data_IF_924392114345
#
_entry.id   IF_924392114345
#
_cell.length_a   1.000
_cell.length_b   1.000
_cell.length_c   1.000
_cell.angle_alpha   90.00
_cell.angle_beta   90.00
_cell.angle_gamma   90.00
#
_symmetry.space_group_name_H-M   'P 1'
#
loop_
_entity.id
_entity.type
_entity.pdbx_description
1 polymer ?
#
# COMPACT_ATOMS: atom_id res chain seq x y z
N UNK A 1 5.08 4.10 8.01
CA UNK A 1 6.07 2.45 8.67
C UNK A 1 4.86 1.86 9.21
N UNK A 2 4.57 2.41 10.67
CA UNK A 2 4.11 0.96 11.20
C UNK A 2 2.78 0.81 10.64
N UNK A 3 2.09 1.62 10.61
CA UNK A 3 0.54 1.25 9.60
C UNK A 3 -0.01 0.14 8.57
N UNK A 4 1.59 0.73 7.47
CA UNK A 4 1.80 -0.06 6.03
C UNK A 4 1.39 -1.47 6.52
N UNK A 5 2.97 -1.85 7.60
CA UNK A 5 2.87 -3.28 8.02
C UNK A 5 1.61 -3.71 8.76
N UNK A 6 1.47 -2.89 9.37
CA UNK A 6 -0.08 -3.82 10.29
C UNK A 6 -1.07 -3.89 9.02
N UNK A 7 -1.26 -3.22 7.96
CA UNK A 7 -2.33 -3.09 7.03
C UNK A 7 -1.74 -4.53 5.86
N UNK A 8 -0.27 -4.80 5.43
CA UNK A 8 0.11 -5.67 5.09
C UNK A 8 -0.26 -6.75 5.33
N UNK A 9 0.13 -7.05 7.15
CA UNK A 9 -0.23 -8.25 7.64
C UNK A 9 -1.27 -8.96 7.68
N UNK A 10 -2.18 -7.63 8.08
CA UNK A 10 -3.68 -8.15 8.22
C UNK A 10 -4.63 -8.23 6.62
N UNK A 11 -3.86 -7.94 5.65
CA UNK A 11 -4.17 -8.55 4.28
C UNK A 11 -4.05 -9.79 4.17
N UNK A 12 -2.46 -9.89 4.75
CA UNK A 12 -1.67 -11.16 4.45
C UNK A 12 -2.45 -12.41 5.13
N UNK A 13 -3.05 -11.94 6.27
CA UNK A 13 -3.97 -12.69 7.12
C UNK A 13 -5.32 -13.32 6.73
N UNK A 14 -5.98 -12.46 6.13
CA UNK A 14 -6.90 -12.86 5.50
C UNK A 14 -7.15 -13.65 4.32
N UNK A 15 -6.57 -13.36 3.49
CA UNK A 15 -5.40 -14.17 2.09
C UNK A 15 -5.33 -15.09 2.48
N UNK A 16 -4.44 -15.90 3.87
CA UNK A 16 -4.23 -16.72 4.16
C UNK A 16 -5.57 -17.75 4.67
N UNK A 17 -6.21 -17.38 5.35
CA UNK A 17 -7.67 -17.14 6.09
C UNK A 17 -8.40 -18.16 5.16
N UNK A 18 -8.68 -16.92 3.55
CA UNK A 18 -9.00 -17.26 2.68
C UNK A 18 -8.63 -18.62 2.04
N UNK A 19 -7.77 -18.92 1.59
CA UNK A 19 -6.84 -19.68 0.97
C UNK A 19 -7.02 -21.35 1.98
N UNK A 20 -6.91 -20.89 2.98
CA UNK A 20 -7.29 -22.20 3.95
C UNK A 20 -9.02 -22.54 3.74
N UNK A 21 -9.64 -21.90 4.13
CA UNK A 21 -11.17 -21.91 3.33
C UNK A 21 -11.22 -22.69 2.17
N UNK A 22 -10.88 -22.54 1.70
CA UNK A 22 -11.25 -22.99 0.20
C UNK A 22 -10.35 -24.44 0.25
N UNK A 23 -9.07 -24.75 0.44
CA UNK A 23 -8.71 -25.77 0.78
C UNK A 23 -9.27 -27.05 1.66
N UNK A 24 -9.90 -26.51 2.86
CA UNK A 24 -10.83 -27.12 3.49
C UNK A 24 -11.96 -27.63 2.91
N UNK A 25 -12.75 -26.78 2.50
CA UNK A 25 -13.76 -27.07 1.15
C UNK A 25 -13.26 -27.60 0.02
N UNK A 26 -12.41 -27.82 -0.33
CA UNK A 26 -11.66 -28.33 -1.87
C UNK A 26 -11.59 -30.20 -1.18
N UNK A 27 -11.29 -30.16 0.05
CA UNK A 27 -11.02 -31.63 0.72
C UNK A 27 -12.45 -32.15 1.02
N UNK A 28 -13.47 -31.27 1.72
CA UNK A 28 -14.87 -31.72 1.88
C UNK A 28 -15.71 -32.31 0.93
N UNK A 29 -15.48 -31.99 -0.28
CA UNK A 29 -16.61 -32.14 -1.91
C UNK A 29 -15.73 -32.97 -2.15
N UNK A 30 -14.25 -33.46 -2.78
CA UNK A 30 -13.35 -34.12 -2.99
C UNK A 30 -14.10 -35.94 -1.74
N UNK A 31 -14.00 -35.66 -0.62
CA UNK A 31 -14.53 -36.59 0.50
C UNK A 31 -16.01 -36.79 -0.38
N UNK A 32 -16.78 -36.08 -0.17
CA UNK A 32 -18.18 -36.45 -0.25
C UNK A 32 -18.01 -36.93 -1.53
N UNK A 33 -17.62 -37.12 -2.85
CA UNK A 33 -17.46 -37.42 -4.41
C UNK A 33 -16.69 -39.04 -3.81
N UNK A 34 -15.87 -39.11 -3.24
CA UNK A 34 -15.53 -40.49 -3.02
C UNK A 34 -16.51 -41.34 -2.16
N UNK A 35 -17.62 -40.76 -0.90
CA UNK A 35 -18.03 -41.30 0.04
C UNK A 35 -19.80 -41.33 -1.50
N UNK A 36 -19.67 -40.94 -2.60
CA UNK A 36 -21.24 -41.74 -3.44
C UNK A 36 -22.26 -40.67 -3.16
N UNK A 37 -22.33 -38.88 -2.19
CA UNK A 37 -23.37 -38.60 -1.56
C UNK A 37 -24.12 -38.17 -2.90
N UNK A 38 -24.94 -37.34 -2.36
CA UNK A 38 -26.32 -36.68 -3.41
C UNK A 38 -25.60 -35.91 -4.03
N UNK A 39 -26.22 -35.34 -5.22
CA UNK A 39 -25.47 -33.91 -5.49
C UNK A 39 -26.10 -32.41 -4.39
N UNK A 40 -27.06 -32.95 -4.17
CA UNK A 40 -27.93 -31.58 -3.18
C UNK A 40 -26.94 -31.73 -2.06
N UNK A 41 -26.31 -32.76 -1.53
CA UNK A 41 -25.41 -32.68 -0.31
C UNK A 41 -23.85 -31.86 -1.05
N UNK A 42 -23.32 -32.11 -2.27
CA UNK A 42 -22.42 -31.41 -3.05
C UNK A 42 -22.86 -30.12 -3.12
N UNK A 43 -23.99 -29.56 -3.22
CA UNK A 43 -24.55 -28.23 -3.97
C UNK A 43 -24.27 -27.82 -2.58
N UNK A 44 -24.87 -28.30 -1.22
CA UNK A 44 -24.89 -27.56 -0.02
C UNK A 44 -23.67 -27.09 0.51
N UNK A 45 -22.47 -27.90 0.20
CA UNK A 45 -20.92 -27.70 0.62
C UNK A 45 -20.44 -26.60 -0.69
N UNK A 46 -20.71 -26.45 -1.73
CA UNK A 46 -20.58 -25.18 -2.46
C UNK A 46 -21.30 -24.01 -2.04
N UNK A 47 -22.10 -23.65 -1.79
CA UNK A 47 -23.11 -22.93 -1.50
C UNK A 47 -22.36 -22.25 0.15
N UNK A 48 -22.24 -22.94 0.74
CA UNK A 48 -21.51 -22.83 2.36
C UNK A 48 -20.03 -22.65 1.59
N UNK A 49 -19.32 -23.22 1.40
CA UNK A 49 -17.63 -22.13 0.66
C UNK A 49 -18.19 -20.98 -0.17
N UNK A 50 -18.70 -20.72 -0.84
CA UNK A 50 -19.20 -19.35 -1.44
C UNK A 50 -19.77 -18.39 -0.18
N UNK A 51 -19.75 -19.13 0.46
CA UNK A 51 -20.78 -17.69 1.55
C UNK A 51 -19.48 -17.22 2.54
N UNK A 52 -19.37 -18.00 2.85
CA UNK A 52 -17.73 -18.30 3.85
C UNK A 52 -16.74 -17.78 3.29
N UNK A 53 -16.69 -17.66 2.05
CA UNK A 53 -15.49 -16.76 0.54
C UNK A 53 -16.05 -15.40 0.83
N UNK A 54 -17.46 -15.47 0.11
CA UNK A 54 -17.80 -13.95 0.85
C UNK A 54 -17.69 -12.57 1.52
N UNK A 55 -17.57 -13.69 2.94
CA UNK A 55 -17.12 -12.94 4.19
C UNK A 55 -15.90 -12.20 4.14
N UNK A 56 -15.36 -13.28 3.99
CA UNK A 56 -13.81 -13.30 3.80
C UNK A 56 -13.86 -11.94 2.70
N UNK A 57 -14.06 -11.79 1.33
CA UNK A 57 -13.98 -11.09 0.36
C UNK A 57 -14.23 -9.44 0.60
N UNK A 58 -15.96 -9.28 1.62
CA UNK A 58 -15.91 -8.24 1.72
C UNK A 58 -15.18 -7.85 3.11
N UNK A 59 -14.45 -8.43 4.24
CA UNK A 59 -13.40 -8.12 5.16
C UNK A 59 -11.94 -7.32 4.56
N UNK A 60 -11.78 -8.02 3.42
CA UNK A 60 -10.45 -8.10 2.43
C UNK A 60 -10.99 -6.09 1.97
N UNK A 61 -11.86 -6.37 1.00
CA UNK A 61 -12.17 -4.57 0.62
C UNK A 61 -13.03 -3.90 1.44
N UNK A 62 -13.17 -4.38 2.83
CA UNK A 62 -13.07 -3.04 3.83
C UNK A 62 -12.07 -2.60 4.58
N UNK A 63 -10.95 -3.61 4.63
CA UNK A 63 -9.80 -3.20 4.74
C UNK A 63 -8.72 -2.31 4.16
N UNK A 64 -9.10 -2.79 2.97
CA UNK A 64 -8.52 -2.04 1.65
C UNK A 64 -8.89 -0.74 1.76
N UNK A 65 -10.22 -0.21 1.84
CA UNK A 65 -11.07 0.54 1.75
C UNK A 65 -10.81 1.79 3.28
N UNK A 66 -10.65 1.33 4.55
CA UNK A 66 -10.12 1.90 5.70
C UNK A 66 -8.57 2.17 5.19
N UNK A 67 -7.94 1.32 4.72
CA UNK A 67 -6.47 2.18 4.79
C UNK A 67 -5.96 3.05 3.88
N UNK A 68 -6.84 3.01 2.40
CA UNK A 68 -6.97 3.74 1.19
C UNK A 68 -7.57 5.13 1.59
N UNK A 69 -8.71 5.19 2.86
CA UNK A 69 -8.66 6.41 3.44
C UNK A 69 -8.27 6.93 4.28
N UNK A 70 -7.45 6.29 5.56
CA UNK A 70 -6.79 6.56 5.94
C UNK A 70 -5.19 7.47 5.63
N UNK A 71 -4.91 7.10 4.56
CA UNK A 71 -4.05 7.70 3.75
C UNK A 71 -4.13 8.74 3.10
N UNK A 72 -5.18 8.55 2.49
CA UNK A 72 -6.05 9.90 2.00
C UNK A 72 -6.20 11.31 2.83
N UNK A 73 -6.17 10.91 3.52
CA UNK A 73 -6.77 11.75 4.82
C UNK A 73 -5.40 12.52 5.57
N UNK A 74 -4.35 11.69 5.91
CA UNK A 74 -2.80 11.96 6.22
C UNK A 74 -2.48 13.03 4.89
N UNK A 75 -3.03 13.12 3.72
CA UNK A 75 -2.13 13.95 2.35
C UNK A 75 -3.28 14.44 2.18
N UNK A 76 -4.41 14.62 2.52
CA UNK A 76 -5.55 15.87 2.04
C UNK A 76 -5.79 15.44 0.99
N UNK A 77 -6.09 14.27 0.68
CA UNK A 77 -6.58 14.06 -0.96
C UNK A 77 -7.91 13.49 -0.52
N UNK A 78 -8.86 13.98 -1.25
CA UNK A 78 -10.15 13.89 -1.51
C UNK A 78 -10.55 12.31 -1.44
N UNK A 79 -11.49 11.97 -0.52
CA UNK A 79 -12.25 10.89 -0.98
C UNK A 79 -13.37 10.81 -1.35
N UNK A 80 -13.99 9.72 -2.41
CA UNK A 80 -14.88 9.59 -3.07
C UNK A 80 -16.29 9.73 -2.39
N UNK A 81 -16.99 10.51 -2.98
CA UNK A 81 -18.61 11.08 -1.99
C UNK A 81 -19.41 10.23 -2.38
N UNK A 82 -19.41 10.18 -4.41
CA UNK A 82 -20.65 9.09 -4.88
C UNK A 82 -21.28 8.45 -4.71
N UNK A 83 -22.33 7.60 -3.98
CA UNK A 83 -23.02 6.51 -3.78
C UNK A 83 -22.26 5.33 -5.29
N UNK A 84 -22.22 5.92 -6.67
CA UNK A 84 -21.48 4.84 -7.29
C UNK A 84 -20.15 4.11 -6.65
N UNK A 85 -19.13 5.15 -6.24
CA UNK A 85 -18.42 4.94 -5.75
C UNK A 85 -17.90 3.79 -4.27
N UNK A 86 -19.16 4.01 -3.71
CA UNK A 86 -18.83 2.73 -2.98
C UNK A 86 -20.17 1.56 -3.29
N UNK A 87 -19.70 0.42 -2.51
CA UNK A 87 -20.36 -0.43 -2.40
C UNK A 87 -20.86 -0.93 -1.09
N UNK A 88 -22.00 -1.67 -1.25
CA UNK A 88 -22.78 -1.73 0.38
C UNK A 88 -22.88 -3.24 0.24
N UNK A 89 -22.00 -4.16 0.89
CA UNK A 89 -22.33 -5.34 0.72
C UNK A 89 -23.84 -5.89 1.74
N UNK A 90 -25.12 -6.45 0.61
CA UNK A 90 -26.28 -6.51 1.62
C UNK A 90 -25.87 -7.80 2.40
N UNK A 91 -24.98 -8.48 2.24
CA UNK A 91 -25.22 -9.87 3.36
C UNK A 91 -24.14 -9.84 4.54
N UNK A 92 -23.57 -8.82 4.78
CA UNK A 92 -22.24 -8.99 5.78
C UNK A 92 -22.35 -7.15 6.52
N UNK A 93 -23.19 -6.71 5.65
CA UNK A 93 -23.32 -4.85 6.22
C UNK A 93 -22.55 -4.16 5.93
N UNK A 94 -20.70 -4.47 5.56
CA UNK A 94 -19.96 -3.59 5.34
C UNK A 94 -19.68 -2.38 3.68
N UNK A 95 -19.14 -1.80 3.80
CA UNK A 95 -19.43 -0.90 3.05
C UNK A 95 -18.37 -0.69 2.76
N UNK A 96 -17.84 -0.20 1.53
CA UNK A 96 -16.37 -0.35 1.05
C UNK A 96 -16.28 0.11 -0.48
N UNK A 97 -15.24 0.61 -1.01
CA UNK A 97 -14.92 1.30 -2.06
C UNK A 97 -15.09 0.65 -3.67
N UNK A 98 -15.83 1.19 -4.42
CA UNK A 98 -15.60 -0.10 -5.43
C UNK A 98 -13.82 0.04 -6.12
N UNK A 99 -13.94 -1.11 -6.78
CA UNK A 99 -12.81 -1.12 -7.72
C UNK A 99 -12.31 -0.38 -8.42
N UNK A 100 -13.17 0.70 -9.39
CA UNK A 100 -13.05 1.85 -9.97
C UNK A 100 -12.63 3.09 -8.87
N UNK A 101 -13.40 3.27 -7.80
CA UNK A 101 -13.11 4.21 -6.74
C UNK A 101 -11.52 4.36 -6.13
N UNK A 102 -11.54 3.00 -5.75
CA UNK A 102 -10.10 2.44 -5.15
C UNK A 102 -8.67 2.74 -5.75
N UNK A 103 -8.96 2.27 -7.10
CA UNK A 103 -7.61 2.45 -8.37
C UNK A 103 -7.96 4.22 -8.51
N UNK A 104 -9.07 4.78 -8.67
CA UNK A 104 -8.62 6.24 -8.43
C UNK A 104 -7.94 7.10 -6.99
N UNK A 105 -8.47 6.56 -6.15
CA UNK A 105 -8.13 6.84 -5.11
C UNK A 105 -7.25 6.70 -4.13
N UNK A 106 -6.10 5.34 -5.11
CA UNK A 106 -4.70 4.80 -5.49
C UNK A 106 -3.69 6.16 -5.32
N UNK A 107 -4.42 6.42 -7.25
CA UNK A 107 -3.64 6.96 -7.86
C UNK A 107 -3.79 8.54 -7.54
N UNK A 108 -4.50 8.72 -6.93
CA UNK A 108 -4.78 10.25 -6.44
C UNK A 108 -3.60 10.48 -5.13
N UNK A 109 -3.83 9.40 -4.13
CA UNK A 109 -2.40 9.06 -3.15
C UNK A 109 -0.92 9.18 -3.39
N UNK A 110 -0.72 8.68 -4.61
CA UNK A 110 0.70 8.52 -5.06
C UNK A 110 0.86 9.55 -5.96
N UNK A 111 -0.05 10.52 -6.76
CA UNK A 111 0.40 11.36 -7.60
C UNK A 111 0.71 12.55 -6.40
N UNK A 112 -0.02 12.53 -4.89
CA UNK A 112 0.61 13.87 -3.72
C UNK A 112 1.98 13.34 -3.09
N UNK A 113 1.71 11.85 -3.30
CA UNK A 113 3.17 11.62 -2.72
C UNK A 113 4.26 11.88 -2.75
N UNK A 114 4.09 11.52 -4.92
CA UNK A 114 5.49 11.87 -5.65
C UNK A 114 5.26 13.32 -5.63
N UNK A 115 4.50 14.49 -5.47
CA UNK A 115 4.49 15.89 -5.27
C UNK A 115 4.80 16.15 -4.39
N UNK A 116 5.14 15.78 -3.26
CA UNK A 116 5.60 16.21 -2.15
C UNK A 116 6.79 15.88 -1.79
N UNK A 117 7.28 14.70 -2.47
CA UNK A 117 9.06 14.14 -2.72
C UNK A 117 9.68 15.03 -3.57
N UNK A 118 8.86 15.23 -4.85
CA UNK A 118 9.45 16.60 -5.61
C UNK A 118 9.67 17.76 -5.21
N UNK A 119 9.07 18.28 -4.30
CA UNK A 119 8.81 19.40 -3.56
C UNK A 119 10.11 19.16 -2.21
N UNK A 120 10.52 18.02 -1.81
CA UNK A 120 11.29 17.76 -1.12
C UNK A 120 12.56 17.69 -1.76
N UNK A 121 13.04 17.02 -2.61
CA UNK A 121 14.08 17.36 -3.67
C UNK A 121 14.42 18.28 -4.19
N UNK A 122 13.63 19.24 -4.34
CA UNK A 122 13.83 20.66 -4.81
C UNK A 122 14.48 21.52 -3.96
N UNK A 123 14.14 21.40 -2.67
CA UNK A 123 14.75 22.15 -1.43
C UNK A 123 15.93 21.91 -1.20
N UNK A 124 15.85 20.20 -1.06
CA UNK A 124 17.32 19.58 -0.34
C UNK A 124 18.46 19.71 -1.47
N UNK A 125 18.22 19.73 -2.85
CA UNK A 125 18.90 20.04 -3.89
C UNK A 125 19.70 21.35 -3.65
N UNK A 126 18.52 22.52 -3.86
CA UNK A 126 19.51 23.45 -3.29
C UNK A 126 20.44 23.69 -1.62
N UNK A 127 19.95 23.05 -0.74
CA UNK A 127 20.90 23.07 0.25
C UNK A 127 21.80 22.09 0.21
N UNK A 128 22.06 20.84 -0.50
CA UNK A 128 23.20 20.09 -0.88
C UNK A 128 24.12 20.95 -1.34
N UNK A 129 23.57 21.92 -3.03
CA UNK A 129 24.72 22.64 -3.76
C UNK A 129 25.15 23.65 -3.25
N UNK A 130 24.35 24.65 -2.20
CA UNK A 130 24.75 25.38 -1.14
C UNK A 130 26.07 25.18 -0.48
N UNK A 131 26.06 23.20 0.33
CA UNK A 131 26.68 23.03 1.02
C UNK A 131 28.17 22.47 0.16
N UNK A 132 27.77 22.29 -1.00
CA UNK A 132 28.84 22.09 -1.89
C UNK A 132 30.08 22.89 -2.44
N UNK A 133 29.01 23.80 -2.84
CA UNK A 133 29.57 25.12 -3.52
C UNK A 133 30.11 25.73 -2.45
N UNK A 134 29.91 25.67 -0.80
CA UNK A 134 30.92 26.75 0.03
C UNK A 134 32.21 25.33 0.59
N UNK A 135 31.78 24.27 0.59
CA UNK A 135 33.00 23.41 0.46
C UNK A 135 34.15 23.25 -0.23
N UNK A 136 33.48 23.67 -1.34
CA UNK A 136 34.82 24.24 -3.03
C UNK A 136 35.45 25.11 -2.51
N UNK A 137 34.85 26.06 -2.46
CA UNK A 137 35.73 27.50 -2.05
C UNK A 137 36.58 27.26 -0.74
N UNK A 138 35.64 26.60 -0.14
CA UNK A 138 36.96 26.43 1.39
C UNK A 138 38.47 25.66 0.64
N UNK A 139 37.59 24.51 0.27
CA UNK A 139 39.16 23.81 -0.19
C UNK A 139 39.88 24.37 -1.32
N UNK A 140 39.15 25.56 -2.03
CA UNK A 140 40.42 26.04 -2.75
C UNK A 140 41.00 26.92 -2.16
N UNK A 141 40.80 27.93 -1.15
CA UNK A 141 41.31 28.36 0.33
C UNK A 141 42.18 28.01 0.63
N UNK A 142 42.07 26.89 1.59
CA UNK A 142 43.11 26.04 1.98
C UNK A 142 44.44 25.73 0.73
N UNK A 143 44.13 24.74 0.17
CA UNK A 143 45.02 24.83 -1.43
C UNK A 143 46.17 25.86 -1.67
N UNK A 144 45.11 26.80 -1.90
CA UNK A 144 46.31 28.39 -1.96
C UNK A 144 46.93 28.62 -1.10
N UNK A 145 46.83 28.57 0.50
CA UNK A 145 47.03 29.16 1.41
C UNK A 145 48.41 28.02 1.80
N UNK A 146 48.23 26.76 1.48
CA UNK A 146 49.02 24.85 1.74
C UNK A 146 50.21 25.51 0.31
N UNK A 147 49.43 26.40 -0.63
CA UNK A 147 51.06 26.56 -1.96
C UNK A 147 51.90 27.63 -1.38
N UNK A 148 51.57 28.65 -1.10
CA UNK A 148 52.04 29.77 -0.72
C UNK A 148 52.96 29.76 0.65
N UNK A 149 52.76 28.63 1.52
CA UNK A 149 53.57 28.02 2.89
C UNK A 149 54.54 27.20 2.52
N UNK A 150 54.23 27.00 1.12
CA UNK A 150 55.31 25.72 0.34
C UNK A 150 55.89 26.67 -0.88
N UNK A 151 55.88 27.52 -0.99
CA UNK A 151 57.19 27.90 -2.00
C UNK A 151 58.34 28.34 -0.99
N UNK A 152 59.54 27.89 -1.59
CA UNK A 152 60.97 28.74 -1.19
C UNK A 152 60.90 30.03 -1.33
N UNK A 153 61.73 30.73 -0.42
CA UNK A 153 62.14 32.47 -0.66
C UNK A 153 62.82 32.48 -1.49
N UNK A 154 63.20 33.33 -2.15
CA UNK A 154 63.44 33.93 -3.60
C UNK A 154 64.95 34.35 -3.37
N UNK A 155 65.39 33.58 -3.79
CA UNK A 155 66.98 33.81 -3.70
C UNK A 155 67.33 35.16 -4.64
#
# INVERSE_FOLDING_TARGET
>A
MFEENRFEWQLAKLQKEKKKLRASFAAKIAKSRKDKKSRDDREGLRSQEQFEEQELDAGIQALITSFLIEQANKLLVPIPHSETDWFTDTTFGERFLTAEARSKLRNDIRAEKKARWDLFQSHTGLLISLITATTGVLGTVIGVLSFMKAAPPPH
#
